data_IF_420772213949
#
_entry.id   IF_420772213949
#
_cell.length_a   1.000
_cell.length_b   1.000
_cell.length_c   1.000
_cell.angle_alpha   90.00
_cell.angle_beta   90.00
_cell.angle_gamma   90.00
#
_symmetry.space_group_name_H-M   'P 1'
#
loop_
_entity.id
_entity.type
_entity.pdbx_description
1 polymer ?
#
# COMPACT_ATOMS: atom_id res chain seq x y z
N UNK A 1 5.18 20.56 -19.58
CA UNK A 1 6.47 19.67 -18.68
C UNK A 1 5.02 19.15 -17.54
N UNK A 2 4.73 18.25 -17.66
CA UNK A 2 3.85 18.26 -16.54
C UNK A 2 4.06 17.53 -14.86
N UNK A 3 4.70 18.74 -14.57
CA UNK A 3 5.15 18.20 -13.00
C UNK A 3 3.90 17.62 -12.00
N UNK A 4 3.04 17.54 -12.59
CA UNK A 4 1.52 17.03 -11.81
C UNK A 4 1.21 15.77 -11.92
N UNK A 5 1.65 14.74 -12.27
CA UNK A 5 1.86 13.05 -12.37
C UNK A 5 2.87 12.55 -11.66
N UNK A 6 2.47 12.17 -10.55
CA UNK A 6 3.70 10.91 -9.55
C UNK A 6 3.46 9.56 -10.74
N UNK A 7 4.46 9.55 -10.83
CA UNK A 7 4.73 8.34 -11.69
C UNK A 7 4.87 7.09 -10.24
N UNK A 8 3.28 6.41 -10.75
CA UNK A 8 3.05 5.46 -9.70
C UNK A 8 4.27 4.55 -9.81
N UNK A 9 5.27 3.64 -10.85
CA UNK A 9 6.34 3.02 -10.57
C UNK A 9 7.69 3.58 -9.84
N UNK A 10 7.73 4.73 -10.12
CA UNK A 10 9.11 5.25 -9.36
C UNK A 10 8.76 5.34 -7.75
N UNK A 11 7.36 5.86 -7.85
CA UNK A 11 6.59 5.69 -6.18
C UNK A 11 6.56 4.56 -5.44
N UNK A 12 6.43 3.63 -6.24
CA UNK A 12 6.10 2.30 -5.39
C UNK A 12 7.94 1.63 -5.22
N UNK A 13 9.05 2.07 -5.97
CA UNK A 13 9.91 1.26 -6.01
C UNK A 13 10.78 2.59 -4.66
N UNK A 14 10.14 3.66 -4.39
CA UNK A 14 10.49 4.97 -3.31
C UNK A 14 9.40 4.41 -1.73
N UNK A 15 8.40 3.64 -2.05
CA UNK A 15 7.54 2.81 -0.33
C UNK A 15 8.64 1.79 -0.80
N UNK A 16 9.06 0.62 -1.35
CA UNK A 16 9.75 -0.58 -1.28
C UNK A 16 11.06 -0.53 -0.80
N UNK A 17 11.85 0.81 -0.79
CA UNK A 17 13.06 0.69 -0.48
C UNK A 17 13.42 0.51 0.56
N UNK A 18 14.78 0.17 0.57
CA UNK A 18 15.36 -0.34 2.07
C UNK A 18 15.68 0.81 2.88
N UNK A 19 16.12 1.77 2.44
CA UNK A 19 16.44 3.14 2.82
C UNK A 19 15.57 3.56 3.39
N UNK A 20 15.73 4.52 4.98
CA UNK A 20 14.46 4.99 5.58
C UNK A 20 13.63 5.94 5.01
N UNK A 21 15.02 6.70 4.72
CA UNK A 21 14.65 7.98 4.54
C UNK A 21 14.14 8.18 3.04
N UNK A 22 14.37 7.64 1.91
CA UNK A 22 13.61 7.55 0.56
C UNK A 22 11.99 6.56 1.21
N UNK A 23 12.05 5.73 1.82
CA UNK A 23 11.00 5.46 2.00
C UNK A 23 9.62 6.60 2.76
N UNK A 24 10.52 6.74 4.22
CA UNK A 24 9.52 8.13 4.58
C UNK A 24 9.35 9.24 3.59
N UNK A 25 10.09 9.77 2.99
CA UNK A 25 9.74 10.46 1.64
C UNK A 25 8.83 10.04 1.12
N UNK A 26 8.62 9.19 0.45
CA UNK A 26 7.26 8.66 -0.67
C UNK A 26 6.23 8.24 0.66
N UNK A 27 6.65 7.51 1.56
CA UNK A 27 5.11 7.40 2.67
C UNK A 27 4.65 8.68 3.20
N UNK A 28 5.19 9.79 3.82
CA UNK A 28 4.88 10.85 3.96
C UNK A 28 4.34 11.97 2.85
N UNK A 29 4.69 11.69 2.12
CA UNK A 29 4.93 13.23 0.77
C UNK A 29 3.56 12.92 0.05
N UNK A 30 4.22 13.16 -1.37
CA UNK A 30 2.68 13.25 -2.43
C UNK A 30 2.32 12.03 -3.24
N UNK A 31 1.30 11.02 -2.84
CA UNK A 31 1.04 9.98 -3.36
C UNK A 31 0.05 9.99 -4.52
N UNK A 32 0.25 9.16 -4.99
CA UNK A 32 -0.87 8.63 -6.34
C UNK A 32 -2.15 8.15 -5.87
N UNK A 33 -3.40 8.72 -6.44
CA UNK A 33 -4.60 8.66 -6.37
C UNK A 33 -4.87 6.77 -6.61
N UNK A 34 -5.49 6.45 -5.49
CA UNK A 34 -5.66 5.24 -4.72
C UNK A 34 -6.00 4.22 -6.41
N UNK A 35 -7.68 4.80 -7.00
CA UNK A 35 -7.64 4.20 -8.27
C UNK A 35 -6.85 3.86 -9.24
N UNK A 36 -5.41 4.87 -9.53
CA UNK A 36 -4.36 4.64 -10.64
C UNK A 36 -3.47 3.38 -9.60
N UNK A 37 -3.22 3.45 -8.49
CA UNK A 37 -2.52 2.76 -7.43
C UNK A 37 -2.32 1.09 -7.58
N UNK A 38 -3.69 1.16 -7.34
CA UNK A 38 -4.22 -0.24 -6.84
C UNK A 38 -3.77 -1.52 -7.79
N UNK A 39 -4.05 -1.29 -9.31
CA UNK A 39 -3.41 -2.52 -10.39
C UNK A 39 -1.80 -2.29 -10.15
N UNK A 40 -0.86 -1.67 -9.77
CA UNK A 40 0.38 -1.34 -10.04
C UNK A 40 0.80 -2.02 -8.15
N UNK A 41 -0.06 -2.18 -7.52
CA UNK A 41 0.26 -2.33 -5.86
C UNK A 41 0.07 -4.08 -5.60
N UNK A 42 -1.50 -4.56 -6.62
CA UNK A 42 -1.57 -5.71 -6.30
C UNK A 42 -0.41 -6.76 -7.52
N UNK A 43 0.11 -6.04 -8.66
CA UNK A 43 1.10 -6.55 -9.28
C UNK A 43 2.74 -6.47 -8.26
N UNK A 44 3.04 -5.41 -7.55
CA UNK A 44 3.85 -5.47 -6.68
C UNK A 44 4.02 -7.00 -5.42
N UNK A 45 2.75 -6.99 -4.99
CA UNK A 45 2.60 -8.22 -3.96
C UNK A 45 2.57 -9.11 -4.40
N UNK A 46 2.22 -9.71 -5.82
CA UNK A 46 2.45 -11.07 -5.99
C UNK A 46 4.05 -11.51 -6.64
N UNK A 47 4.86 -10.06 -6.88
CA UNK A 47 5.75 -10.38 -6.68
C UNK A 47 7.06 -10.17 -5.25
N UNK A 48 6.13 -9.62 -4.02
CA UNK A 48 6.95 -9.84 -3.19
C UNK A 48 7.21 -10.83 -2.40
N UNK A 49 8.41 -11.59 -1.84
CA UNK A 49 8.82 -12.37 -1.27
C UNK A 49 9.04 -12.33 0.56
N UNK A 50 9.24 -11.10 0.48
CA UNK A 50 9.31 -10.59 2.20
C UNK A 50 8.37 -9.70 2.74
N UNK A 51 8.27 -10.51 3.83
CA UNK A 51 7.27 -10.26 4.91
C UNK A 51 6.87 -8.51 4.98
N UNK A 52 7.92 -7.41 5.22
CA UNK A 52 8.55 -6.52 5.10
C UNK A 52 7.71 -5.37 4.23
N UNK A 53 8.22 -6.00 2.63
CA UNK A 53 7.42 -5.24 1.36
C UNK A 53 6.31 -5.54 1.37
N UNK A 54 5.66 -6.75 1.81
CA UNK A 54 4.35 -7.02 1.38
C UNK A 54 3.46 -6.11 2.40
N UNK A 55 3.83 -6.37 3.88
CA UNK A 55 3.19 -5.78 4.77
C UNK A 55 2.65 -3.85 4.39
N UNK A 56 3.83 -3.38 3.52
CA UNK A 56 3.31 -1.78 2.95
C UNK A 56 2.83 -1.95 2.24
N UNK A 57 2.76 -3.30 1.15
CA UNK A 57 1.82 -3.06 -0.21
C UNK A 57 0.17 -3.55 0.57
N UNK A 58 0.13 -3.93 1.53
CA UNK A 58 -1.00 -4.55 2.20
C UNK A 58 -1.70 -3.27 3.12
N UNK A 59 -0.94 -2.67 3.64
CA UNK A 59 -1.74 -1.24 4.27
C UNK A 59 -1.89 -0.42 3.30
N UNK A 60 -1.61 -0.10 1.94
CA UNK A 60 -1.88 0.66 1.03
C UNK A 60 -2.93 0.43 -0.05
N UNK A 61 -3.07 -0.97 -0.26
CA UNK A 61 -4.45 -1.76 -0.61
C UNK A 61 -5.38 -1.34 0.12
N UNK A 62 -5.22 -1.58 1.98
CA UNK A 62 -6.63 -1.28 2.72
C UNK A 62 -6.63 -0.01 2.92
N UNK A 63 -6.19 0.97 2.50
CA UNK A 63 -6.46 2.37 2.20
C UNK A 63 -7.00 3.27 0.81
N UNK A 64 -7.13 2.09 0.45
CA UNK A 64 -6.93 2.67 -1.08
C UNK A 64 -8.52 3.10 -1.40
N UNK A 65 -9.77 2.46 -0.47
CA UNK A 65 -11.17 2.67 -0.78
C UNK A 65 -11.62 1.68 -1.75
N UNK A 66 -10.89 0.56 -2.43
CA UNK A 66 -11.01 0.01 -3.72
C UNK A 66 -11.66 -1.24 -3.17
N UNK A 67 -13.00 -1.63 -3.09
CA UNK A 67 -13.50 -2.76 -1.93
C UNK A 67 -13.12 -3.96 -3.75
N UNK A 68 -12.39 -4.04 -4.26
CA UNK A 68 -12.05 -5.15 -5.82
C UNK A 68 -10.84 -5.73 -4.82
N UNK A 69 -9.94 -5.26 -3.84
CA UNK A 69 -8.84 -5.77 -3.42
C UNK A 69 -9.50 -6.85 -2.25
N UNK A 70 -10.45 -6.89 -1.89
CA UNK A 70 -10.69 -7.73 -0.62
C UNK A 70 -10.25 -9.46 -1.03
N UNK A 71 -10.72 -9.88 -2.02
CA UNK A 71 -10.24 -11.03 -2.42
C UNK A 71 -8.64 -11.14 -2.14
N UNK A 72 -8.28 -10.29 -2.62
CA UNK A 72 -6.28 -10.62 -2.38
C UNK A 72 -6.31 -10.47 -0.77
N UNK A 73 -6.31 -9.73 -0.04
CA UNK A 73 -6.50 -9.23 1.16
C UNK A 73 -6.55 -10.88 2.20
N UNK A 74 -7.98 -10.77 2.20
CA UNK A 74 -8.36 -12.85 1.96
C UNK A 74 -7.42 -13.83 2.09
N UNK A 75 -7.13 -13.83 0.59
CA UNK A 75 -6.13 -14.93 0.46
C UNK A 75 -4.88 -14.61 1.58
N UNK A 76 -4.38 -13.00 1.65
CA UNK A 76 -3.03 -13.05 2.38
C UNK A 76 -3.26 -12.83 4.14
N UNK A 77 -4.78 -13.21 4.42
CA UNK A 77 -4.30 -13.64 6.16
C UNK A 77 -4.46 -15.37 5.74
N UNK A 78 -3.71 -16.43 4.92
CA UNK A 78 -3.79 -17.53 4.85
C UNK A 78 -1.95 -17.54 5.02
N UNK A 79 -1.85 -16.51 4.57
CA UNK A 79 0.34 -16.15 4.42
C UNK A 79 1.18 -16.81 5.58
N UNK A 80 1.66 -17.59 5.85
CA UNK A 80 2.76 -18.28 6.27
C UNK A 80 3.41 -17.55 7.51
N UNK A 81 4.11 -16.28 7.05
CA UNK A 81 4.26 -15.08 7.77
C UNK A 81 3.41 -14.43 8.98
N UNK A 82 3.37 -14.49 9.95
CA UNK A 82 2.61 -14.24 10.83
C UNK A 82 2.44 -12.51 10.75
N UNK A 83 3.52 -12.20 10.61
CA UNK A 83 3.36 -10.46 10.28
C UNK A 83 2.56 -10.20 9.35
N UNK A 84 2.21 -11.01 8.14
CA UNK A 84 1.69 -10.69 6.99
C UNK A 84 -0.10 -10.86 7.17
N UNK A 85 0.17 -11.82 8.07
CA UNK A 85 -1.47 -11.92 8.36
C UNK A 85 -2.08 -11.15 9.42
N UNK A 86 -1.31 -10.40 10.27
CA UNK A 86 -1.66 -9.02 10.98
C UNK A 86 -1.98 -8.08 9.89
N UNK A 87 -1.18 -7.53 9.04
CA UNK A 87 -1.19 -6.63 7.80
C UNK A 87 -2.10 -6.86 7.10
N UNK A 88 -2.72 -8.04 7.15
CA UNK A 88 -3.73 -7.85 6.04
C UNK A 88 -5.28 -7.83 6.52
N UNK A 89 -5.30 -7.94 7.93
CA UNK A 89 -6.62 -8.19 8.85
C UNK A 89 -6.70 -6.71 8.81
N UNK A 90 -5.05 -5.98 9.57
CA UNK A 90 -5.26 -4.49 9.35
C UNK A 90 -5.87 -3.85 8.28
N UNK A 91 -5.36 -3.83 7.29
CA UNK A 91 -5.69 -3.75 5.60
C UNK A 91 -7.42 -3.68 5.73
N UNK A 92 -7.95 -4.93 5.82
CA UNK A 92 -9.77 -5.36 5.92
C UNK A 92 -10.57 -4.44 6.56
N UNK A 93 -9.92 -4.52 7.49
CA UNK A 93 -10.10 -3.38 8.53
C UNK A 93 -10.51 -1.89 8.58
N UNK A 94 -9.34 -1.43 7.48
CA UNK A 94 -9.14 -0.20 7.07
C UNK A 94 -9.96 0.01 6.32
N UNK A 95 -10.03 -0.85 5.09
CA UNK A 95 -10.97 -0.61 4.21
C UNK A 95 -12.19 -0.73 4.53
N UNK A 96 -12.88 -1.26 5.73
CA UNK A 96 -14.21 -1.27 5.92
C UNK A 96 -14.84 -0.37 6.83
N UNK A 97 -13.67 0.71 7.25
CA UNK A 97 -13.51 1.87 7.93
C UNK A 97 -13.30 2.99 6.74
N UNK A 98 -12.87 2.85 5.57
CA UNK A 98 -12.47 4.23 5.09
C UNK A 98 -11.26 4.84 5.67
N UNK A 99 -10.29 4.14 6.56
CA UNK A 99 -9.15 4.71 7.48
C UNK A 99 -8.27 4.93 5.86
N UNK A 100 -7.65 6.09 6.15
CA UNK A 100 -6.34 6.99 5.64
C UNK A 100 -5.03 7.12 7.06
N UNK A 101 -4.43 6.49 6.96
CA UNK A 101 -3.22 5.81 7.57
C UNK A 101 -2.46 6.95 7.73
N UNK A 102 -2.07 7.68 6.62
CA UNK A 102 -1.95 9.43 6.75
C UNK A 102 -2.47 9.62 7.19
N UNK A 103 -2.41 10.86 8.37
CA UNK A 103 -3.32 11.79 8.81
C UNK A 103 -4.29 12.79 7.51
N UNK A 104 -4.84 13.42 7.92
CA UNK A 104 -5.59 13.67 7.41
C UNK A 104 -5.01 15.28 6.78
N UNK A 105 -4.69 15.53 6.12
CA UNK A 105 -3.81 16.85 6.73
C UNK A 105 -5.15 18.06 6.73
N UNK A 106 -4.99 18.67 7.61
CA UNK A 106 -6.18 19.31 8.38
C UNK A 106 -6.28 20.71 7.34
N UNK A 107 -8.00 20.87 6.85
CA UNK A 107 -8.16 22.04 5.70
C UNK A 107 -7.36 23.50 6.27
#
# INVERSE_FOLDING_TARGET
MDLDRIDVVSWLDQILDQDPATFEGAYWGLRPAAAIAVPHLLARLAAAHDGYSRGKLLELLGESGDSAVIPTLQAELQHPLEEVRNWAQLALDALDRGTSWQPSMGA
#
